data_IF_473732262224
#
_entry.id   IF_473732262224
#
_cell.length_a   1.000
_cell.length_b   1.000
_cell.length_c   1.000
_cell.angle_alpha   90.00
_cell.angle_beta   90.00
_cell.angle_gamma   90.00
#
_symmetry.space_group_name_H-M   'P 1'
#
loop_
_entity.id
_entity.type
_entity.pdbx_description
1 polymer ?
#
# COMPACT_ATOMS: atom_id res chain seq x y z
N UNK A 1 -18.56 -12.32 16.88
CA UNK A 1 -17.80 -11.79 18.01
C UNK A 1 -16.50 -11.06 18.35
N UNK A 2 -15.73 -11.90 17.38
CA UNK A 2 -14.20 -11.01 16.84
C UNK A 2 -14.30 -8.80 16.97
N UNK A 3 -15.46 -8.77 15.75
CA UNK A 3 -15.35 -7.46 15.38
C UNK A 3 -15.72 -6.55 16.99
N UNK A 4 -16.69 -6.23 17.59
CA UNK A 4 -16.17 -5.99 18.78
C UNK A 4 -15.15 -5.85 19.94
N UNK A 5 -14.70 -7.06 19.90
CA UNK A 5 -13.02 -7.04 20.59
C UNK A 5 -12.03 -6.32 19.36
N UNK A 6 -12.01 -6.19 18.27
CA UNK A 6 -11.12 -5.43 17.40
C UNK A 6 -11.34 -3.78 17.73
N UNK A 7 -12.68 -3.43 17.64
CA UNK A 7 -13.21 -2.07 17.60
C UNK A 7 -12.65 -1.54 19.22
N UNK A 8 -12.95 -2.06 20.43
CA UNK A 8 -12.63 -1.53 21.41
C UNK A 8 -10.95 -1.60 21.87
N UNK A 9 -9.87 -2.23 20.55
CA UNK A 9 -8.93 -1.83 20.54
C UNK A 9 -8.33 -0.99 19.42
N UNK A 10 -9.51 -0.16 19.15
CA UNK A 10 -9.26 0.47 17.80
C UNK A 10 -8.81 0.01 16.26
N UNK A 11 -9.53 -1.23 16.34
CA UNK A 11 -8.77 -2.00 14.82
C UNK A 11 -10.42 -1.72 14.61
N UNK A 12 -10.75 -0.79 13.06
CA UNK A 12 -12.11 -1.35 12.41
C UNK A 12 -12.04 -1.58 11.35
N UNK A 13 -12.78 -2.30 10.58
CA UNK A 13 -13.44 -3.23 9.21
C UNK A 13 -13.62 -1.67 8.48
N UNK A 14 -13.01 -1.55 7.49
CA UNK A 14 -13.39 -0.69 6.32
C UNK A 14 -14.27 -1.90 4.94
N UNK A 15 -15.20 -1.45 4.88
CA UNK A 15 -16.20 -2.00 3.55
C UNK A 15 -15.57 -1.80 2.06
N UNK A 16 -15.16 -2.48 1.65
CA UNK A 16 -14.23 -2.53 0.45
C UNK A 16 -15.36 -3.03 -0.41
N UNK A 17 -16.45 -2.24 -1.59
CA UNK A 17 -16.73 -3.11 -2.36
C UNK A 17 -16.62 -4.01 -3.50
N UNK A 18 -17.18 -4.78 -4.22
CA UNK A 18 -16.31 -5.85 -5.21
C UNK A 18 -16.07 -4.83 -6.49
N UNK A 19 -14.38 -5.61 -7.19
CA UNK A 19 -14.21 -5.17 -8.28
C UNK A 19 -13.44 -3.09 -8.10
N UNK A 20 -13.28 -3.27 -7.03
CA UNK A 20 -13.16 -1.26 -6.77
C UNK A 20 -11.95 -1.71 -6.01
N UNK A 21 -10.46 -2.05 -6.98
CA UNK A 21 -9.17 -1.93 -6.82
C UNK A 21 -8.96 -0.41 -6.64
N UNK A 22 -9.53 1.01 -7.53
CA UNK A 22 -9.26 2.46 -7.61
C UNK A 22 -9.44 2.67 -5.49
N UNK A 23 -10.43 1.87 -4.93
CA UNK A 23 -10.57 2.39 -3.57
C UNK A 23 -10.08 1.56 -2.68
N UNK A 24 -8.67 0.78 -3.10
CA UNK A 24 -7.69 0.24 -2.05
C UNK A 24 -6.34 0.98 -2.06
N UNK A 25 -5.86 1.54 -1.20
CA UNK A 25 -4.75 2.42 -1.45
C UNK A 25 -3.66 1.47 -1.63
N UNK A 26 -3.68 0.27 -0.98
CA UNK A 26 -2.57 -1.20 -1.09
C UNK A 26 -2.25 -1.00 -2.63
N UNK A 27 -3.29 -1.33 -3.44
CA UNK A 27 -3.31 -1.54 -5.24
C UNK A 27 -2.35 -0.26 -5.69
N UNK A 28 -2.19 1.22 -5.31
CA UNK A 28 -2.10 2.27 -5.72
C UNK A 28 -0.38 2.47 -5.25
N UNK A 29 -0.24 1.58 -4.01
CA UNK A 29 1.05 1.54 -3.75
C UNK A 29 1.91 0.57 -4.68
N UNK A 30 1.27 -0.59 -4.47
CA UNK A 30 1.91 -1.90 -5.15
C UNK A 30 2.22 -0.95 -6.64
N UNK A 31 1.28 -0.81 -7.29
CA UNK A 31 1.29 -0.01 -8.81
C UNK A 31 2.96 1.02 -8.51
N UNK A 32 2.52 1.92 -7.58
CA UNK A 32 4.08 2.66 -8.33
C UNK A 32 5.27 2.06 -7.66
N UNK A 33 5.14 1.21 -6.65
CA UNK A 33 6.47 0.24 -6.32
C UNK A 33 6.62 -0.48 -7.93
N UNK A 34 5.94 -1.31 -8.50
CA UNK A 34 6.48 -2.10 -9.60
C UNK A 34 6.67 -1.35 -10.75
N UNK A 35 6.33 0.14 -10.90
CA UNK A 35 6.24 0.63 -12.19
C UNK A 35 7.43 2.06 -12.00
N UNK A 36 7.54 2.35 -11.00
CA UNK A 36 8.43 3.28 -11.16
C UNK A 36 9.26 3.37 -9.81
N UNK A 37 9.18 2.90 -8.76
CA UNK A 37 9.98 2.60 -7.87
C UNK A 37 11.11 1.65 -7.76
N UNK A 38 11.10 0.50 -8.27
CA UNK A 38 11.84 -0.63 -8.60
C UNK A 38 12.52 -0.41 -9.87
N UNK A 39 13.45 -0.75 -9.80
CA UNK A 39 14.23 -1.05 -11.34
C UNK A 39 14.17 -2.47 -11.63
N UNK A 40 14.43 -2.65 -13.59
CA UNK A 40 14.52 -4.03 -13.82
C UNK A 40 15.22 -4.80 -13.04
N UNK A 41 16.37 -4.84 -12.46
CA UNK A 41 17.50 -5.33 -11.89
C UNK A 41 17.07 -5.95 -10.69
N UNK A 42 16.66 -5.10 -9.91
CA UNK A 42 16.08 -5.35 -8.42
C UNK A 42 15.32 -6.55 -8.63
N UNK A 43 14.57 -6.98 -9.68
CA UNK A 43 13.80 -8.36 -9.69
C UNK A 43 14.84 -9.17 -10.23
N UNK A 44 15.93 -9.37 -10.49
CA UNK A 44 16.88 -10.13 -10.65
C UNK A 44 17.06 -11.64 -9.76
N UNK A 45 16.93 -11.38 -8.97
CA UNK A 45 16.93 -12.77 -7.57
C UNK A 45 15.61 -12.44 -6.75
N UNK A 46 15.62 -13.31 -5.45
CA UNK A 46 14.99 -12.94 -4.76
C UNK A 46 15.32 -11.84 -3.59
N UNK A 47 16.78 -11.89 -3.37
CA UNK A 47 17.38 -11.32 -2.20
C UNK A 47 17.25 -9.47 -2.27
N UNK A 48 17.93 -9.36 -3.69
CA UNK A 48 17.52 -8.03 -4.24
C UNK A 48 16.32 -7.29 -4.00
N UNK A 49 14.93 -8.16 -4.68
CA UNK A 49 14.27 -7.55 -5.10
C UNK A 49 13.45 -7.79 -3.22
N UNK A 50 13.75 -8.41 -2.57
CA UNK A 50 13.24 -8.08 -1.15
C UNK A 50 14.15 -6.43 -0.42
N UNK A 51 15.20 -7.08 -0.38
CA UNK A 51 16.17 -5.61 -0.32
C UNK A 51 15.24 -4.65 -1.03
N UNK A 52 15.40 -3.97 -2.07
CA UNK A 52 14.70 -3.18 -3.27
C UNK A 52 13.14 -2.85 -2.55
N UNK A 53 12.28 -3.96 -2.39
CA UNK A 53 10.95 -3.69 -2.08
C UNK A 53 10.75 -2.74 -0.35
N UNK A 54 11.88 -3.57 0.18
CA UNK A 54 11.79 -2.54 1.94
C UNK A 54 12.45 -1.49 1.95
N UNK A 55 13.55 -0.91 1.10
CA UNK A 55 14.00 0.08 1.05
C UNK A 55 13.22 1.12 0.30
N UNK A 56 12.20 1.18 -0.74
CA UNK A 56 11.21 1.63 -0.95
C UNK A 56 10.14 2.04 0.01
N UNK A 57 9.32 0.87 0.54
CA UNK A 57 9.00 1.07 1.41
C UNK A 57 9.40 1.39 2.71
N UNK A 58 10.05 1.85 3.44
CA UNK A 58 11.08 2.38 4.60
C UNK A 58 11.10 3.90 3.88
N UNK A 59 10.94 4.61 2.69
CA UNK A 59 11.05 5.45 2.12
C UNK A 59 9.73 6.33 1.75
N UNK A 60 8.50 5.47 2.13
CA UNK A 60 7.42 5.96 1.26
C UNK A 60 6.86 6.92 2.40
N UNK A 61 5.91 8.34 2.05
CA UNK A 61 5.39 9.36 2.94
C UNK A 61 7.32 10.48 3.26
N UNK A 62 8.22 9.79 2.98
CA UNK A 62 9.50 10.98 3.01
C UNK A 62 10.21 11.42 1.71
N UNK A 63 10.52 10.19 0.99
CA UNK A 63 11.53 10.32 -0.18
C UNK A 63 10.42 10.19 -1.40
N UNK A 64 9.38 8.97 -0.91
CA UNK A 64 8.67 8.80 -2.28
C UNK A 64 7.34 9.10 -1.94
N UNK A 65 6.69 9.90 -2.33
CA UNK A 65 4.73 10.19 -1.95
C UNK A 65 4.23 9.89 -3.21
N UNK A 66 3.27 9.62 -2.61
CA UNK A 66 1.71 9.37 -3.72
C UNK A 66 0.72 10.64 -3.23
N UNK A 67 1.03 11.54 -4.36
CA UNK A 67 -0.49 12.64 -3.90
C UNK A 67 -1.69 11.94 -4.05
N UNK A 68 -2.33 11.76 -2.98
CA UNK A 68 -3.83 11.35 -2.96
C UNK A 68 -4.46 12.50 -3.30
N UNK A 69 -5.91 12.36 -3.97
CA UNK A 69 -7.23 12.99 -3.90
C UNK A 69 -7.73 13.63 -2.06
N UNK A 70 -8.02 14.60 -2.13
CA UNK A 70 -9.07 14.67 -0.79
C UNK A 70 -9.80 13.90 -0.62
N UNK A 71 -9.89 13.21 0.66
CA UNK A 71 -11.15 12.30 0.96
C UNK A 71 -12.19 12.90 0.44
N UNK A 72 -13.51 12.48 -0.07
CA UNK A 72 -14.71 12.79 -0.14
C UNK A 72 -15.43 11.69 0.14
N UNK A 73 -16.51 12.24 1.24
CA UNK A 73 -17.36 10.98 1.91
C UNK A 73 -18.75 11.50 0.77
N UNK A 74 -18.86 12.32 0.38
CA UNK A 74 -20.72 12.45 -0.71
C UNK A 74 -20.43 11.03 -1.54
#
# INVERSE_FOLDING_TARGET
ERIPYWQERGLFLFFLPPYSPHLNIAETIWRKLKKEWLDPEDHFDKDSLFYAVNRCLANLGTNLNIKYSKFNEN
#
